data_IF_205158274175
#
_entry.id   IF_205158274175
#
_cell.length_a   1.000
_cell.length_b   1.000
_cell.length_c   1.000
_cell.angle_alpha   90.00
_cell.angle_beta   90.00
_cell.angle_gamma   90.00
#
_symmetry.space_group_name_H-M   'P 1'
#
loop_
_entity.id
_entity.type
_entity.pdbx_description
1 polymer ?
#
# COMPACT_ATOMS: atom_id res chain seq x y z
N UNK A 1 -21.00 10.80 -1.85
CA UNK A 1 -20.51 10.03 -2.82
C UNK A 1 -18.70 10.69 -2.45
N UNK A 2 -17.86 9.96 -1.82
CA UNK A 2 -16.50 10.33 -1.21
C UNK A 2 -15.51 11.23 -2.43
N UNK A 3 -15.43 12.59 -2.62
CA UNK A 3 -14.36 12.70 -3.86
C UNK A 3 -12.86 12.19 -3.24
N UNK A 4 -12.42 11.38 -3.81
CA UNK A 4 -10.86 10.97 -3.18
C UNK A 4 -10.19 12.01 -3.80
N UNK A 5 -9.03 12.45 -2.62
CA UNK A 5 -7.79 13.25 -3.54
C UNK A 5 -7.66 13.31 -4.37
N UNK A 6 -7.04 13.79 -5.51
CA UNK A 6 -6.07 13.32 -6.13
C UNK A 6 -4.45 13.18 -6.58
N UNK A 7 -4.52 12.37 -4.74
CA UNK A 7 -3.35 12.02 -4.97
C UNK A 7 -2.83 10.56 -4.88
N UNK A 8 -4.08 9.98 -5.53
CA UNK A 8 -4.07 8.39 -6.11
C UNK A 8 -4.13 8.97 -7.51
N UNK A 9 -4.39 9.55 -8.23
CA UNK A 9 -5.09 9.74 -9.36
C UNK A 9 -3.42 9.32 -10.57
N UNK A 10 -4.11 8.63 -11.52
CA UNK A 10 -2.94 7.95 -12.28
C UNK A 10 -2.66 9.22 -13.16
N UNK A 11 -1.07 8.96 -13.50
CA UNK A 11 0.09 9.95 -14.28
C UNK A 11 -0.75 10.67 -15.12
N UNK A 12 -0.45 12.08 -14.61
CA UNK A 12 -1.02 13.17 -15.95
C UNK A 12 -1.23 12.39 -17.29
N UNK A 13 -2.03 12.14 -18.22
CA UNK A 13 -2.23 11.67 -19.78
C UNK A 13 -3.02 10.36 -18.99
N UNK A 14 -3.16 9.88 -18.44
CA UNK A 14 -4.15 8.67 -18.14
C UNK A 14 -3.17 7.37 -18.30
N UNK A 15 -1.96 7.42 -18.49
CA UNK A 15 -1.16 6.26 -18.90
C UNK A 15 -0.51 6.06 -17.42
N UNK A 16 -0.18 4.59 -17.10
CA UNK A 16 0.62 4.14 -15.91
C UNK A 16 2.04 4.94 -15.98
N UNK A 17 2.48 4.94 -15.05
CA UNK A 17 4.24 5.82 -14.68
C UNK A 17 5.30 4.88 -15.81
N UNK A 18 4.50 3.56 -15.85
CA UNK A 18 6.15 2.31 -16.36
C UNK A 18 5.46 2.41 -17.91
N UNK A 19 4.65 2.84 -18.28
CA UNK A 19 4.26 3.17 -19.56
C UNK A 19 4.36 4.41 -20.24
N UNK A 20 4.72 5.18 -19.32
CA UNK A 20 5.10 6.44 -19.23
C UNK A 20 6.83 6.32 -19.48
N UNK A 21 7.68 5.44 -18.82
CA UNK A 21 9.12 5.36 -19.27
C UNK A 21 9.31 4.55 -20.11
N UNK A 22 8.39 3.69 -20.65
CA UNK A 22 8.77 2.88 -21.74
C UNK A 22 8.27 3.12 -23.17
N UNK A 23 7.58 4.18 -23.05
CA UNK A 23 7.13 4.58 -24.29
C UNK A 23 7.46 5.88 -24.92
N UNK A 24 7.68 6.95 -23.90
CA UNK A 24 7.98 8.22 -24.33
C UNK A 24 9.50 8.95 -22.90
N UNK A 25 10.33 7.27 -22.34
CA UNK A 25 11.41 7.78 -21.89
C UNK A 25 10.94 9.08 -20.41
N UNK A 26 9.82 9.00 -20.04
CA UNK A 26 9.40 9.74 -19.21
C UNK A 26 9.41 11.39 -19.63
N UNK A 27 9.32 11.75 -20.83
CA UNK A 27 9.28 13.12 -21.23
C UNK A 27 8.19 14.06 -20.50
N UNK A 28 7.39 13.93 -20.20
CA UNK A 28 6.37 14.90 -19.46
C UNK A 28 6.92 14.63 -18.21
N UNK A 29 7.68 14.05 -17.62
CA UNK A 29 8.64 14.08 -16.04
C UNK A 29 9.27 15.60 -16.07
N UNK A 30 8.71 15.97 -14.84
CA UNK A 30 9.30 17.62 -14.64
C UNK A 30 10.13 17.45 -12.70
N UNK A 31 10.94 17.58 -12.67
CA UNK A 31 11.27 18.05 -10.97
C UNK A 31 10.43 18.52 -9.92
N UNK A 32 10.35 17.76 -8.72
CA UNK A 32 9.24 18.16 -7.62
C UNK A 32 9.39 19.73 -7.83
N UNK A 33 8.70 20.40 -7.69
CA UNK A 33 8.42 22.20 -7.55
C UNK A 33 8.64 22.45 -6.26
N UNK A 34 8.45 21.83 -5.49
CA UNK A 34 8.74 22.07 -3.74
C UNK A 34 9.96 22.06 -3.56
N UNK A 35 10.29 23.26 -3.15
CA UNK A 35 12.13 23.93 -3.02
C UNK A 35 12.40 23.77 -1.28
N UNK A 36 11.27 23.43 -0.42
CA UNK A 36 11.28 23.48 1.48
C UNK A 36 12.06 22.12 1.20
N UNK A 37 13.30 22.34 2.48
CA UNK A 37 13.98 21.22 3.27
C UNK A 37 13.12 20.58 3.64
N UNK A 38 11.76 19.71 3.53
CA UNK A 38 11.71 19.19 4.41
C UNK A 38 11.49 17.68 3.49
N UNK A 39 11.22 16.36 4.14
CA UNK A 39 11.53 14.83 3.28
C UNK A 39 10.24 15.40 2.42
N UNK A 40 10.58 14.69 1.44
CA UNK A 40 9.37 14.00 0.29
C UNK A 40 8.58 13.33 1.33
N UNK A 41 7.24 13.83 0.92
CA UNK A 41 5.84 13.50 1.29
C UNK A 41 5.92 12.11 0.82
N UNK A 42 6.21 11.74 -0.94
CA UNK A 42 6.29 10.32 -1.62
C UNK A 42 7.37 9.01 -0.55
N UNK A 43 8.33 10.00 -0.26
CA UNK A 43 9.13 8.85 0.63
C UNK A 43 8.88 8.59 2.08
N UNK A 44 8.08 9.36 2.72
CA UNK A 44 7.70 9.59 4.12
C UNK A 44 6.02 8.48 3.60
N UNK A 45 5.90 8.32 2.87
CA UNK A 45 4.40 7.42 2.88
C UNK A 45 5.12 6.22 1.80
N UNK A 46 5.93 5.96 1.50
CA UNK A 46 6.33 4.93 1.11
C UNK A 46 7.07 3.67 2.12
N UNK A 47 7.94 5.06 2.95
CA UNK A 47 8.24 4.36 4.24
C UNK A 47 7.63 4.04 5.33
N UNK A 48 6.18 4.16 5.44
CA UNK A 48 5.11 4.30 6.01
C UNK A 48 4.48 2.93 6.16
N UNK A 49 4.14 3.08 4.36
CA UNK A 49 2.92 2.40 3.91
C UNK A 49 3.67 1.58 2.65
N UNK A 50 3.85 0.17 2.42
CA UNK A 50 4.09 -0.42 1.69
C UNK A 50 3.53 -1.63 1.25
N UNK A 51 3.06 -1.89 -0.09
CA UNK A 51 3.03 -3.40 -0.30
C UNK A 51 3.50 -4.50 0.59
N UNK A 52 4.39 -4.38 0.81
CA UNK A 52 5.28 -5.49 1.33
C UNK A 52 5.38 -5.37 2.65
N UNK A 53 5.47 -4.39 3.45
CA UNK A 53 4.76 -4.42 4.84
C UNK A 53 3.29 -4.83 5.46
N UNK A 54 2.46 -4.42 4.51
CA UNK A 54 0.79 -5.30 4.20
C UNK A 54 1.06 -6.92 4.55
N UNK A 55 1.94 -7.18 3.12
CA UNK A 55 1.85 -8.47 3.04
C UNK A 55 2.34 -9.66 4.10
N UNK A 56 3.69 -8.80 4.47
CA UNK A 56 4.27 -9.57 5.74
C UNK A 56 3.50 -9.17 7.46
N UNK A 57 2.94 -8.35 7.16
CA UNK A 57 1.60 -8.15 8.50
C UNK A 57 0.71 -8.97 8.10
N UNK A 58 0.33 -9.04 7.24
CA UNK A 58 -0.73 -9.87 7.10
C UNK A 58 -0.35 -11.64 7.52
N UNK A 59 0.74 -11.75 6.79
CA UNK A 59 1.05 -12.97 7.12
C UNK A 59 1.67 -13.35 8.63
N UNK A 60 2.08 -12.81 9.20
CA UNK A 60 2.35 -12.56 10.81
C UNK A 60 1.04 -12.48 11.46
N UNK A 61 -0.14 -11.52 10.80
CA UNK A 61 -1.29 -12.07 11.76
C UNK A 61 -1.94 -13.54 11.35
N UNK A 62 -1.55 -14.35 9.84
CA UNK A 62 -2.23 -15.85 10.01
C UNK A 62 -1.39 -16.58 10.72
N UNK A 63 -0.34 -16.34 11.03
CA UNK A 63 0.72 -17.75 11.61
C UNK A 63 0.30 -17.37 13.31
N UNK A 64 0.44 -16.24 13.86
CA UNK A 64 -0.08 -15.80 14.81
C UNK A 64 -1.30 -16.35 15.58
N UNK A 65 -2.71 -16.03 14.49
CA UNK A 65 -4.05 -16.53 14.69
C UNK A 65 -3.98 -18.08 14.84
N UNK A 66 -3.23 -19.06 13.66
CA UNK A 66 -3.23 -20.20 13.51
C UNK A 66 -2.62 -20.75 14.91
N UNK A 67 -1.64 -20.22 15.26
CA UNK A 67 -0.87 -20.52 16.41
C UNK A 67 -1.85 -20.55 17.82
N UNK A 68 -2.29 -19.42 18.23
CA UNK A 68 -3.43 -18.86 19.11
C UNK A 68 -4.05 -19.85 19.03
N UNK A 69 -5.40 -20.49 17.84
CA UNK A 69 -6.18 -21.30 17.97
C UNK A 69 -5.65 -22.51 18.42
N UNK A 70 -4.38 -22.93 18.26
CA UNK A 70 -3.92 -24.13 18.60
C UNK A 70 -3.42 -24.54 20.26
N UNK A 71 -2.75 -22.83 20.68
CA UNK A 71 -3.03 -23.12 22.34
C UNK A 71 -3.85 -22.83 22.91
N UNK A 72 -5.39 -22.28 22.34
CA UNK A 72 -6.23 -22.19 22.97
C UNK A 72 -7.03 -23.22 22.57
N UNK A 73 -6.89 -24.23 23.14
CA UNK A 73 -7.48 -25.33 22.86
C UNK A 73 -9.15 -25.53 22.71
N UNK A 74 -10.12 -26.23 21.85
CA UNK A 74 -11.68 -26.10 21.78
C UNK A 74 -12.24 -26.10 22.75
N UNK A 75 -12.93 -24.75 23.55
CA UNK A 75 -13.94 -24.76 24.42
C UNK A 75 -14.77 -24.98 23.58
N UNK A 76 -15.66 -26.39 23.89
CA UNK A 76 -16.69 -26.90 23.26
C UNK A 76 -17.63 -25.77 23.46
N UNK A 77 -18.24 -25.25 21.87
CA UNK A 77 -19.47 -24.44 21.82
C UNK A 77 -20.18 -25.15 20.67
N UNK A 78 -20.84 -26.02 20.60
CA UNK A 78 -21.70 -26.49 20.02
C UNK A 78 -22.04 -25.91 18.79
N UNK A 79 -22.14 -26.05 17.64
CA UNK A 79 -22.90 -25.87 15.85
C UNK A 79 -24.05 -26.58 16.52
N UNK A 80 -25.36 -25.45 16.08
CA UNK A 80 -26.57 -25.96 15.63
C UNK A 80 -27.21 -25.36 14.21
N UNK A 81 -27.60 -26.59 13.96
CA UNK A 81 -28.32 -26.40 11.99
C UNK A 81 -29.49 -25.30 12.05
#
# INVERSE_FOLDING_TARGET
MRKLLPLIGSHPGGRSALTCRFRCGDACFHETPNTSGNEYVGDVIAGALSRRSALRAAAVVTVAGAAGTAVVGPGAGQAVA
#
